data_IF_575847164538
#
_entry.id   IF_575847164538
#
_cell.length_a   1.000
_cell.length_b   1.000
_cell.length_c   1.000
_cell.angle_alpha   90.00
_cell.angle_beta   90.00
_cell.angle_gamma   90.00
#
_symmetry.space_group_name_H-M   'P 1'
#
loop_
_entity.id
_entity.type
_entity.pdbx_description
1 polymer ?
#
# COMPACT_ATOMS: atom_id res chain seq x y z
N UNK A 1 0.55 -13.72 2.51
CA UNK A 1 -0.95 -13.62 3.07
C UNK A 1 -1.60 -14.05 4.19
N UNK A 2 -2.10 -13.72 4.99
CA UNK A 2 -2.69 -14.47 6.15
C UNK A 2 -1.46 -14.04 7.62
N UNK A 3 -2.00 -14.34 8.49
CA UNK A 3 -1.75 -14.03 9.66
C UNK A 3 -1.07 -15.57 10.21
N UNK A 4 -0.93 -16.01 9.80
CA UNK A 4 -0.08 -17.33 9.85
C UNK A 4 1.40 -17.20 10.67
N UNK A 5 2.02 -18.45 10.51
CA UNK A 5 3.34 -18.64 10.53
C UNK A 5 4.67 -18.09 9.83
N UNK A 6 4.37 -17.74 8.29
CA UNK A 6 4.91 -16.54 7.67
C UNK A 6 4.79 -15.74 7.98
N UNK A 7 3.92 -15.02 7.92
CA UNK A 7 3.42 -13.95 8.66
C UNK A 7 4.39 -13.47 9.75
N UNK A 8 4.62 -13.92 10.44
CA UNK A 8 5.41 -13.85 12.28
C UNK A 8 6.58 -13.94 11.65
N UNK A 9 7.05 -15.08 11.41
CA UNK A 9 8.50 -15.21 11.04
C UNK A 9 9.01 -13.99 10.18
N UNK A 10 7.98 -13.46 9.19
CA UNK A 10 8.56 -11.97 7.77
C UNK A 10 8.21 -10.90 8.77
N UNK A 11 7.57 -10.57 10.01
CA UNK A 11 7.51 -9.90 10.49
C UNK A 11 8.89 -9.46 11.66
N UNK A 12 8.90 -10.26 12.20
CA UNK A 12 9.61 -11.16 12.97
C UNK A 12 11.79 -10.47 12.56
N UNK A 13 11.62 -10.80 11.18
CA UNK A 13 13.15 -10.47 10.10
C UNK A 13 13.56 -9.25 10.08
N UNK A 14 12.07 -8.31 9.75
CA UNK A 14 12.11 -7.18 9.28
C UNK A 14 12.11 -5.86 10.31
N UNK A 15 13.01 -4.91 9.76
CA UNK A 15 12.94 -3.64 10.73
C UNK A 15 12.12 -2.58 10.17
N UNK A 16 11.39 -2.60 8.92
CA UNK A 16 10.51 -1.89 8.64
C UNK A 16 9.41 -2.83 7.73
N UNK A 17 8.37 -2.68 8.00
CA UNK A 17 7.09 -3.09 7.88
C UNK A 17 6.22 -2.39 6.72
N UNK A 18 6.01 -2.65 5.54
CA UNK A 18 4.80 -2.34 4.79
C UNK A 18 3.85 -2.89 4.43
N UNK A 19 2.47 -2.46 5.20
CA UNK A 19 1.08 -2.98 5.53
C UNK A 19 0.53 -2.43 3.90
N UNK A 20 0.46 -3.54 3.31
CA UNK A 20 -0.01 -3.01 2.19
C UNK A 20 -1.66 -3.38 2.36
N UNK A 21 -2.53 -2.44 1.96
CA UNK A 21 -4.26 -2.60 1.43
C UNK A 21 -5.20 -2.84 0.47
N UNK A 22 -6.05 -3.12 0.17
CA UNK A 22 -6.83 -2.25 -0.92
C UNK A 22 -7.87 -1.49 -0.54
N UNK A 23 -8.93 -1.17 -1.56
CA UNK A 23 -9.42 0.04 -1.29
C UNK A 23 -10.87 -0.36 -0.32
N UNK A 24 -11.65 -1.52 -0.74
CA UNK A 24 -12.37 -2.34 -0.50
C UNK A 24 -12.90 -2.42 1.47
N UNK A 25 -13.46 -2.37 1.80
CA UNK A 25 -13.65 -2.53 3.34
C UNK A 25 -13.47 -3.58 3.98
N UNK A 26 -13.58 -5.11 3.00
CA UNK A 26 -12.71 -6.45 3.48
C UNK A 26 -11.49 -6.17 4.03
N UNK A 27 -10.85 -5.48 2.72
CA UNK A 27 -9.41 -5.43 3.02
C UNK A 27 -8.83 -4.31 3.88
N UNK A 28 -9.36 -3.25 3.95
CA UNK A 28 -9.53 -2.70 5.51
C UNK A 28 -9.66 -2.90 6.70
N UNK A 29 -10.64 -3.72 6.59
CA UNK A 29 -10.60 -4.78 8.14
C UNK A 29 -9.56 -5.90 8.51
N UNK A 30 -9.02 -6.41 7.44
CA UNK A 30 -7.71 -7.25 7.24
C UNK A 30 -6.67 -6.36 7.84
N UNK A 31 -6.18 -5.60 7.12
CA UNK A 31 -5.48 -4.05 7.34
C UNK A 31 -5.15 -3.82 8.65
N UNK A 32 -6.46 -3.62 9.27
CA UNK A 32 -6.70 -3.47 10.55
C UNK A 32 -6.06 -4.44 11.54
N UNK A 33 -6.56 -5.52 10.89
CA UNK A 33 -5.67 -6.53 12.14
C UNK A 33 -4.76 -6.84 12.18
N UNK A 34 -4.28 -7.03 10.85
CA UNK A 34 -2.86 -7.57 10.14
C UNK A 34 -2.46 -6.27 11.65
N UNK A 35 -2.42 -4.50 11.45
CA UNK A 35 -1.95 -3.81 11.87
C UNK A 35 -1.67 -3.98 13.91
N UNK A 36 -2.72 -4.43 13.95
CA UNK A 36 -2.76 -4.85 15.74
C UNK A 36 -2.02 -6.11 15.91
N UNK A 37 -1.97 -6.80 15.04
CA UNK A 37 -0.91 -7.96 15.33
C UNK A 37 0.59 -7.30 15.33
N UNK A 38 0.46 -6.58 14.30
CA UNK A 38 1.85 -6.16 14.51
C UNK A 38 2.38 -5.26 15.63
N UNK A 39 1.37 -4.25 15.99
CA UNK A 39 1.61 -3.96 17.59
C UNK A 39 1.58 -4.37 18.58
N UNK A 40 0.70 -5.82 18.89
CA UNK A 40 1.38 -6.43 19.51
C UNK A 40 2.78 -7.40 19.50
N UNK A 41 3.50 -7.57 18.77
CA UNK A 41 4.40 -8.12 18.70
C UNK A 41 5.80 -6.80 19.02
N UNK A 42 5.34 -5.42 19.12
CA UNK A 42 6.39 -4.56 18.89
C UNK A 42 6.87 -3.97 18.24
N UNK A 43 5.99 -4.03 16.80
CA UNK A 43 6.68 -3.47 15.89
C UNK A 43 5.89 -1.95 15.68
N UNK A 44 7.14 -0.73 15.43
CA UNK A 44 6.79 0.43 15.54
C UNK A 44 6.95 1.21 14.40
N UNK A 45 7.66 0.71 13.31
CA UNK A 45 8.06 1.26 11.94
C UNK A 45 7.52 0.48 10.80
N UNK A 46 5.57 0.47 10.87
CA UNK A 46 4.87 0.23 10.13
C UNK A 46 4.08 1.25 8.75
N UNK A 47 4.65 1.33 8.27
CA UNK A 47 3.88 2.19 6.99
C UNK A 47 2.97 1.14 5.94
N UNK A 48 1.82 2.48 6.00
CA UNK A 48 0.52 2.14 5.53
C UNK A 48 0.90 2.52 3.66
N UNK A 49 0.84 1.25 2.68
CA UNK A 49 0.33 1.29 0.94
C UNK A 49 -1.16 0.85 0.81
N UNK A 50 -1.60 1.76 0.20
CA UNK A 50 -3.11 1.71 -0.22
C UNK A 50 -2.56 1.27 -2.14
N UNK A 51 -3.13 -0.32 -2.28
CA UNK A 51 -2.76 -0.41 -3.25
C UNK A 51 -4.13 -0.31 -4.37
N UNK A 52 -4.34 -0.51 -5.80
CA UNK A 52 -5.65 -0.46 -6.33
C UNK A 52 -6.58 0.64 -5.75
N UNK A 53 -6.18 1.89 -5.93
CA UNK A 53 -7.05 3.12 -5.31
C UNK A 53 -7.76 3.74 -6.84
N UNK A 54 -8.89 3.12 -6.92
CA UNK A 54 -9.92 4.24 -7.81
C UNK A 54 -10.50 5.06 -7.10
N UNK A 55 -10.28 6.22 -7.55
CA UNK A 55 -11.15 7.63 -6.83
C UNK A 55 -12.94 7.45 -7.25
N UNK A 56 -13.31 6.92 -8.47
CA UNK A 56 -14.59 6.59 -8.59
C UNK A 56 -15.02 6.02 -7.76
N UNK A 57 -14.55 4.77 -6.88
CA UNK A 57 -14.79 3.72 -5.94
C UNK A 57 -14.44 4.21 -4.66
N UNK A 58 -13.90 5.24 -4.19
CA UNK A 58 -13.80 5.67 -2.67
C UNK A 58 -14.93 7.15 -2.72
N UNK A 59 -15.43 7.83 -4.10
CA UNK A 59 -16.50 8.20 -4.08
C UNK A 59 -17.68 7.92 -3.86
N UNK A 60 -17.87 6.50 -4.78
CA UNK A 60 -19.17 5.95 -4.31
C UNK A 60 -18.65 5.13 -3.04
N UNK A 61 -18.20 4.70 -2.00
CA UNK A 61 -18.40 4.25 -0.71
C UNK A 61 -18.20 5.42 0.10
N UNK A 62 -18.10 6.57 0.00
CA UNK A 62 -18.20 7.94 0.66
C UNK A 62 -16.78 8.03 1.69
N UNK A 63 -15.69 7.58 1.10
CA UNK A 63 -14.25 7.37 1.70
C UNK A 63 -13.23 8.12 1.32
N UNK A 64 -12.94 8.68 2.52
CA UNK A 64 -11.55 9.52 1.83
C UNK A 64 -9.70 8.38 2.49
N UNK A 65 -8.92 9.16 2.06
CA UNK A 65 -7.68 8.84 2.09
C UNK A 65 -6.92 8.66 4.17
N UNK A 66 -8.04 10.00 4.46
CA UNK A 66 -7.64 9.79 5.85
C UNK A 66 -8.61 8.92 6.60
N UNK A 67 -9.51 8.20 5.89
CA UNK A 67 -10.49 7.36 7.06
C UNK A 67 -9.74 6.63 7.06
N UNK A 68 -9.14 5.97 5.75
CA UNK A 68 -8.71 4.80 5.57
C UNK A 68 -6.83 4.87 6.27
N UNK A 69 -6.83 6.13 6.51
CA UNK A 69 -4.79 6.12 7.39
C UNK A 69 -6.03 5.79 9.33
N UNK A 70 -6.93 6.54 9.32
CA UNK A 70 -7.42 6.29 11.06
C UNK A 70 -8.21 5.42 11.47
N UNK A 71 -8.59 4.33 10.24
CA UNK A 71 -9.40 3.15 10.44
C UNK A 71 -7.72 2.21 10.50
N UNK A 72 -6.91 1.80 9.72
CA UNK A 72 -5.77 1.38 9.94
C UNK A 72 -5.05 1.68 10.78
N UNK A 73 -4.92 3.25 11.09
CA UNK A 73 -3.96 3.54 12.34
C UNK A 73 -2.18 3.88 12.08
N UNK A 74 -1.55 3.81 10.91
CA UNK A 74 -0.35 3.51 10.46
C UNK A 74 -0.60 4.55 9.51
N UNK A 75 1.38 5.80 9.25
CA UNK A 75 1.16 6.60 8.42
C UNK A 75 1.56 6.32 6.96
N UNK A 76 1.01 6.75 6.10
CA UNK A 76 0.71 6.17 4.72
C UNK A 76 2.24 6.57 3.98
N UNK A 77 2.36 5.57 3.70
CA UNK A 77 3.91 5.51 2.50
C UNK A 77 3.44 6.25 0.95
N UNK A 78 2.30 5.74 0.65
CA UNK A 78 2.11 5.92 -0.52
C UNK A 78 0.62 5.50 -0.87
N UNK A 79 -0.09 5.68 -2.40
CA UNK A 79 -1.60 5.63 -3.05
C UNK A 79 -0.75 4.63 -4.50
N UNK A 80 -1.13 3.32 -4.62
CA UNK A 80 -0.94 3.14 -5.71
C UNK A 80 -2.25 3.28 -6.52
N UNK A 81 -2.52 3.60 -7.55
CA UNK A 81 -3.78 3.85 -8.37
C UNK A 81 -3.98 2.25 -9.17
N UNK A 82 -5.29 1.70 -9.26
CA UNK A 82 -5.27 1.05 -9.95
C UNK A 82 -4.98 1.52 -11.73
N UNK A 83 -3.98 0.43 -12.12
CA UNK A 83 -3.51 0.58 -13.33
C UNK A 83 -3.80 -0.73 -14.39
N UNK A 84 -4.39 -0.59 -15.35
CA UNK A 84 -4.27 -1.52 -16.26
C UNK A 84 -2.72 -2.10 -16.79
N UNK A 85 -1.61 -1.30 -17.05
CA UNK A 85 -0.30 -1.61 -16.89
C UNK A 85 0.69 -2.85 -16.52
N UNK A 86 -0.37 -2.60 -14.85
CA UNK A 86 0.17 -3.94 -13.76
C UNK A 86 0.12 -5.35 -14.22
N UNK A 87 -1.39 -5.53 -14.44
CA UNK A 87 -1.68 -7.07 -14.95
C UNK A 87 -1.18 -7.16 -16.40
N UNK A 88 -0.69 -6.05 -17.03
CA UNK A 88 -0.10 -6.49 -18.65
C UNK A 88 1.47 -6.77 -17.98
N UNK A 89 1.49 -6.22 -17.65
CA UNK A 89 3.52 -6.60 -17.27
C UNK A 89 3.71 -7.76 -16.74
N UNK A 90 2.84 -8.01 -16.06
CA UNK A 90 2.92 -9.37 -15.22
C UNK A 90 2.76 -10.37 -16.23
N UNK A 91 1.64 -10.57 -17.27
CA UNK A 91 1.17 -11.47 -18.70
C UNK A 91 2.69 -11.75 -19.37
N UNK A 92 3.48 -10.10 -19.67
CA UNK A 92 4.27 -10.09 -20.31
C UNK A 92 5.68 -10.63 -19.88
N UNK A 93 5.65 -10.80 -18.69
CA UNK A 93 7.02 -11.46 -17.63
C UNK A 93 7.55 -9.93 -17.46
N UNK A 94 7.66 -9.04 -17.70
CA UNK A 94 8.44 -7.59 -17.53
C UNK A 94 7.99 -6.89 -16.08
N UNK A 95 8.76 -6.61 -15.20
CA UNK A 95 8.59 -5.53 -14.51
C UNK A 95 7.68 -4.10 -14.59
N UNK A 96 7.15 -3.57 -14.12
CA UNK A 96 6.27 -2.38 -14.66
C UNK A 96 7.10 -1.38 -14.73
N UNK A 97 8.09 -1.19 -13.87
CA UNK A 97 8.78 0.24 -14.52
C UNK A 97 10.11 -0.18 -15.73
N UNK A 98 9.45 -1.31 -16.43
CA UNK A 98 10.34 -1.17 -17.88
C UNK A 98 9.31 -1.49 -19.03
N UNK A 99 8.20 -2.31 -18.32
CA UNK A 99 6.85 -2.11 -19.49
C UNK A 99 6.18 -0.89 -19.35
N UNK A 100 5.87 0.03 -18.41
CA UNK A 100 5.00 1.13 -18.35
C UNK A 100 5.21 2.10 -17.76
N UNK A 101 7.27 2.66 -17.77
CA UNK A 101 7.72 3.46 -17.08
C UNK A 101 7.13 4.28 -16.63
N UNK A 102 6.38 5.50 -17.31
CA UNK A 102 5.07 6.22 -16.86
C UNK A 102 3.93 6.34 -16.61
N UNK A 103 3.46 4.76 -16.60
CA UNK A 103 2.25 4.63 -15.93
C UNK A 103 2.14 5.06 -14.65
N UNK A 104 0.70 5.54 -14.05
CA UNK A 104 0.17 6.17 -12.71
C UNK A 104 0.84 5.46 -11.82
N UNK A 105 1.11 4.06 -11.72
CA UNK A 105 1.51 2.82 -10.73
C UNK A 105 3.00 3.05 -10.34
N UNK A 106 3.20 2.93 -12.15
CA UNK A 106 4.90 3.30 -11.92
C UNK A 106 5.66 4.88 -11.08
N UNK A 107 4.89 5.66 -11.73
CA UNK A 107 5.07 7.15 -10.47
C UNK A 107 5.05 6.77 -9.25
N UNK A 108 3.75 6.23 -9.01
CA UNK A 108 3.83 6.08 -7.10
C UNK A 108 4.80 5.00 -6.79
N UNK A 109 5.13 3.94 -7.39
CA UNK A 109 6.29 3.15 -6.77
C UNK A 109 7.58 4.52 -6.79
N UNK A 110 7.81 5.12 -7.49
CA UNK A 110 8.68 5.85 -7.74
C UNK A 110 8.93 6.91 -6.26
N UNK A 111 8.04 7.60 -6.50
CA UNK A 111 7.63 8.36 -4.72
C UNK A 111 7.43 7.99 -4.12
N UNK A 112 6.96 6.42 -3.32
CA UNK A 112 7.32 5.58 -2.46
C UNK A 112 8.67 5.17 -2.30
N UNK A 113 9.43 4.91 -3.29
CA UNK A 113 10.98 4.47 -3.13
C UNK A 113 11.97 5.61 -2.69
N UNK A 114 11.33 6.86 -3.10
CA UNK A 114 12.33 8.44 -2.58
C UNK A 114 11.75 8.38 -0.80
N UNK A 115 10.17 8.16 -0.64
CA UNK A 115 9.75 8.45 0.34
C UNK A 115 10.52 7.58 1.57
N UNK A 116 10.91 6.42 1.54
CA UNK A 116 11.40 5.27 1.92
C UNK A 116 13.04 5.79 2.21
N UNK A 117 13.74 6.33 1.57
CA UNK A 117 15.46 7.02 1.49
C UNK A 117 15.27 7.98 2.11
N UNK A 118 14.52 9.00 2.47
CA UNK A 118 14.28 10.48 3.25
C UNK A 118 13.97 11.23 2.26
N UNK A 119 13.37 10.91 1.10
CA UNK A 119 13.85 12.48 -0.12
C UNK A 119 11.81 12.94 0.10
N UNK A 120 12.02 13.47 0.29
CA UNK A 120 10.82 14.42 -0.32
C UNK A 120 10.09 13.76 -1.37
N UNK A 121 8.86 13.67 -1.10
CA UNK A 121 8.10 13.23 -2.63
C UNK A 121 6.71 13.54 -2.30
N UNK A 122 5.79 13.86 -3.35
CA UNK A 122 4.34 14.28 -2.65
C UNK A 122 3.39 13.00 -3.21
N UNK A 123 2.47 13.20 -1.96
CA UNK A 123 1.65 11.65 -2.50
C UNK A 123 0.53 12.27 -3.68
N UNK A 124 0.10 11.29 -4.66
CA UNK A 124 -0.65 11.03 -5.54
C UNK A 124 -1.68 11.85 -5.38
N UNK A 125 -2.19 12.82 -5.32
CA UNK A 125 -3.83 13.65 -4.97
C UNK A 125 -4.49 12.32 -5.96
N UNK A 126 -5.55 12.02 -5.22
CA UNK A 126 -6.71 11.30 -5.46
C UNK A 126 -7.73 12.75 -6.08
N UNK A 127 -7.65 12.96 -7.26
CA UNK A 127 -8.44 13.92 -7.87
C UNK A 127 -9.20 13.42 -8.33
#
# INVERSE_FOLDING_TARGET
AGVGDGFRMAAQAASLELLVTGPDPGALRDGTRTGELLELMGKRDVRLVVNRVNPKLYSAMNLTVDDVMDMVGYPLLGLVPEDRNVPLAAVHDRPLLHYARRSPAAAAFHRMAKRLQGIPAPLAGLK
#
